data_IF_266961104827
#
_entry.id   IF_266961104827
#
_cell.length_a   1.000
_cell.length_b   1.000
_cell.length_c   1.000
_cell.angle_alpha   90.00
_cell.angle_beta   90.00
_cell.angle_gamma   90.00
#
_symmetry.space_group_name_H-M   'P 1'
#
loop_
_entity.id
_entity.type
_entity.pdbx_description
1 polymer ?
#
# COMPACT_ATOMS: atom_id res chain seq x y z
N UNK A 1 94.81 17.39 90.65
CA UNK A 1 95.67 18.94 91.00
C UNK A 1 94.59 19.75 90.89
N UNK A 2 94.38 21.20 92.15
CA UNK A 2 94.82 21.16 93.29
C UNK A 2 93.51 22.26 94.11
N UNK A 3 94.01 23.17 95.20
CA UNK A 3 94.48 22.95 95.79
C UNK A 3 93.85 22.68 97.37
N UNK A 4 94.41 21.35 98.10
CA UNK A 4 94.29 21.72 99.75
C UNK A 4 95.45 22.13 100.59
N UNK A 5 95.10 23.82 101.06
CA UNK A 5 95.87 24.75 101.79
C UNK A 5 95.56 25.18 103.30
N UNK A 6 96.45 24.64 104.01
CA UNK A 6 96.80 25.00 105.54
C UNK A 6 95.52 24.67 106.42
N UNK A 7 96.20 24.39 107.55
CA UNK A 7 96.95 24.63 108.15
C UNK A 7 97.18 24.78 110.12
N UNK A 8 97.25 24.79 110.63
CA UNK A 8 97.84 25.35 112.16
C UNK A 8 96.94 24.26 113.01
N UNK A 9 97.20 23.32 114.12
CA UNK A 9 97.34 23.06 115.43
C UNK A 9 97.78 24.54 116.21
N UNK A 10 97.36 25.10 116.60
CA UNK A 10 98.04 25.64 118.35
C UNK A 10 97.21 25.25 119.21
N UNK A 11 98.60 25.19 120.15
CA UNK A 11 98.68 24.60 121.26
C UNK A 11 98.31 26.07 122.20
N UNK A 12 96.93 25.21 123.10
CA UNK A 12 96.56 26.76 124.28
C UNK A 12 95.73 25.56 124.68
N UNK A 13 96.05 24.99 126.08
CA UNK A 13 95.17 24.19 127.47
C UNK A 13 94.42 25.51 127.81
N UNK A 14 93.43 24.50 128.96
CA UNK A 14 92.53 25.08 130.16
C UNK A 14 91.41 25.97 129.71
N UNK A 15 89.93 25.34 130.03
CA UNK A 15 88.79 25.71 130.32
C UNK A 15 87.71 24.29 129.27
N UNK A 16 87.22 23.77 130.16
CA UNK A 16 86.22 22.69 129.61
C UNK A 16 84.65 24.21 129.71
N UNK A 17 85.11 24.70 128.54
CA UNK A 17 83.91 25.72 127.86
C UNK A 17 83.42 24.39 127.33
N UNK A 18 82.00 24.19 127.68
CA UNK A 18 80.95 24.04 126.52
C UNK A 18 79.82 24.81 126.26
N UNK A 19 79.47 25.06 124.85
CA UNK A 19 78.54 26.11 124.35
C UNK A 19 78.92 27.13 125.23
N UNK A 20 79.95 27.78 124.80
CA UNK A 20 80.65 29.39 125.32
C UNK A 20 80.06 29.83 126.90
N UNK A 21 79.79 28.83 127.34
CA UNK A 21 79.79 28.83 129.05
C UNK A 21 81.06 28.37 129.51
N UNK A 22 81.73 28.99 130.63
CA UNK A 22 82.78 28.41 131.67
C UNK A 22 82.05 27.44 132.68
N UNK A 23 81.66 26.33 132.32
CA UNK A 23 81.34 25.25 133.69
C UNK A 23 82.36 24.80 135.03
N UNK A 24 83.24 25.51 135.22
CA UNK A 24 84.08 26.12 136.75
C UNK A 24 83.75 26.56 138.07
N UNK A 25 82.70 27.99 137.58
CA UNK A 25 81.77 28.60 138.81
C UNK A 25 81.07 27.96 139.16
N UNK A 26 79.98 26.72 138.47
CA UNK A 26 78.85 26.69 138.61
C UNK A 26 78.70 25.78 139.57
N UNK A 27 77.23 25.96 140.43
CA UNK A 27 77.15 25.37 141.79
C UNK A 27 76.25 23.73 140.78
N UNK A 28 76.58 22.67 141.68
CA UNK A 28 75.80 20.93 141.24
C UNK A 28 74.24 21.84 140.26
N UNK A 29 73.36 22.20 140.87
CA UNK A 29 72.31 22.67 140.71
C UNK A 29 72.33 23.44 139.34
N UNK A 30 73.55 24.22 138.99
CA UNK A 30 73.52 25.11 138.21
C UNK A 30 73.96 24.94 136.40
N UNK A 31 74.58 23.37 136.96
CA UNK A 31 75.46 22.59 136.21
C UNK A 31 74.40 21.58 135.32
N UNK A 32 73.31 20.91 136.69
CA UNK A 32 72.06 20.36 136.15
C UNK A 32 70.85 20.83 134.85
N UNK A 33 70.72 22.33 135.65
CA UNK A 33 69.77 23.20 134.32
C UNK A 33 70.72 23.46 133.57
N UNK A 34 72.12 23.29 133.26
CA UNK A 34 73.02 24.04 132.07
C UNK A 34 73.28 22.25 130.74
N UNK A 35 72.95 21.15 131.51
CA UNK A 35 73.36 19.79 130.71
C UNK A 35 71.49 19.60 130.34
N UNK A 36 70.29 20.35 131.00
CA UNK A 36 69.28 19.93 130.59
C UNK A 36 68.65 20.77 129.38
N UNK A 37 69.32 22.25 129.74
CA UNK A 37 69.25 23.29 128.63
C UNK A 37 69.60 22.13 126.70
N UNK A 38 71.53 22.08 127.38
CA UNK A 38 71.92 21.90 126.41
C UNK A 38 71.36 20.50 125.66
N UNK A 39 70.86 19.48 126.41
CA UNK A 39 70.08 18.65 126.06
C UNK A 39 68.38 18.79 125.17
N UNK A 40 68.19 19.68 126.01
CA UNK A 40 66.91 20.35 124.84
C UNK A 40 67.09 21.08 123.66
N UNK A 41 68.40 21.48 123.45
CA UNK A 41 68.55 21.84 122.34
C UNK A 41 69.32 21.23 121.36
N UNK A 42 70.19 19.60 121.71
CA UNK A 42 70.83 19.00 121.14
C UNK A 42 69.40 18.24 120.56
N UNK A 43 68.36 18.35 121.16
CA UNK A 43 67.24 17.50 120.94
C UNK A 43 66.50 18.22 119.77
N UNK A 44 66.23 19.58 119.76
CA UNK A 44 65.45 20.43 118.71
C UNK A 44 66.21 20.83 117.40
N UNK A 45 67.61 20.39 117.74
CA UNK A 45 68.64 20.28 116.49
C UNK A 45 69.04 18.87 115.94
N UNK A 46 68.30 17.91 116.36
CA UNK A 46 67.61 17.08 116.15
C UNK A 46 66.42 16.62 115.17
N UNK A 47 65.37 17.54 115.85
CA UNK A 47 64.39 17.43 115.60
C UNK A 47 64.41 17.97 114.38
N UNK A 48 64.85 19.56 114.62
CA UNK A 48 64.88 20.24 113.17
C UNK A 48 66.20 19.57 112.02
N UNK A 49 66.51 19.00 112.18
CA UNK A 49 68.02 17.92 111.40
C UNK A 49 66.94 16.83 110.09
N UNK A 50 66.05 16.26 111.25
CA UNK A 50 64.75 15.61 111.19
C UNK A 50 63.65 16.02 110.18
N UNK A 51 63.22 16.81 110.25
CA UNK A 51 62.37 17.94 110.11
C UNK A 51 63.32 18.24 108.44
N UNK A 52 64.27 18.55 108.47
CA UNK A 52 64.92 18.91 106.82
C UNK A 52 65.32 17.67 106.05
N UNK A 53 65.38 16.40 107.02
CA UNK A 53 65.93 15.41 106.07
C UNK A 53 64.61 14.81 105.24
N UNK A 54 63.40 15.09 105.95
CA UNK A 54 61.91 14.21 105.64
C UNK A 54 61.61 15.32 104.61
N UNK A 55 61.85 16.51 104.51
CA UNK A 55 61.08 17.99 103.80
C UNK A 55 62.30 16.95 102.66
N UNK A 56 63.38 17.40 102.59
CA UNK A 56 64.36 17.28 101.35
C UNK A 56 63.68 15.70 100.87
N UNK A 57 63.53 14.86 101.49
CA UNK A 57 63.22 13.53 101.12
C UNK A 57 61.85 13.63 100.04
N UNK A 58 60.96 14.21 100.74
CA UNK A 58 59.73 14.42 100.25
C UNK A 58 60.18 15.15 98.70
N UNK A 59 60.97 16.47 99.08
CA UNK A 59 61.09 17.19 97.73
C UNK A 59 61.33 16.36 96.70
N UNK A 60 62.61 15.47 96.97
CA UNK A 60 63.68 14.81 96.03
C UNK A 60 62.29 13.42 95.71
N UNK A 61 61.31 12.81 96.16
CA UNK A 61 59.71 12.03 96.22
C UNK A 61 59.00 12.82 94.82
N UNK A 62 58.82 14.16 95.49
CA UNK A 62 57.86 14.94 94.16
C UNK A 62 58.81 15.21 92.81
N UNK A 63 60.49 15.54 93.03
CA UNK A 63 60.80 15.76 92.28
C UNK A 63 61.37 14.44 90.92
N UNK A 64 61.47 13.22 91.75
CA UNK A 64 61.38 11.94 91.08
C UNK A 64 59.82 11.74 90.20
N UNK A 65 59.05 11.92 90.89
CA UNK A 65 57.32 11.78 90.42
C UNK A 65 56.98 12.53 89.33
N UNK A 66 57.55 14.06 89.30
CA UNK A 66 57.24 14.80 88.10
C UNK A 66 58.07 14.98 86.91
N UNK A 67 59.24 14.30 86.94
CA UNK A 67 60.28 14.04 86.16
C UNK A 67 59.64 13.58 85.55
N UNK A 68 59.22 11.82 86.27
CA UNK A 68 58.81 10.30 85.43
C UNK A 68 57.20 10.74 84.88
N UNK A 69 56.46 11.92 85.24
CA UNK A 69 55.05 12.33 84.77
C UNK A 69 55.68 12.81 83.31
N UNK A 70 56.69 14.14 83.54
CA UNK A 70 57.34 14.78 82.15
C UNK A 70 57.27 14.11 81.38
N UNK A 71 58.31 12.76 81.62
CA UNK A 71 58.99 11.70 80.52
C UNK A 71 57.67 11.03 80.16
N UNK A 72 57.26 10.38 81.14
CA UNK A 72 55.71 9.49 80.37
C UNK A 72 54.75 10.49 79.45
N UNK A 73 54.49 12.11 79.56
CA UNK A 73 54.22 13.21 78.90
C UNK A 73 54.53 13.05 77.71
N UNK A 74 56.05 13.20 77.60
CA UNK A 74 56.84 13.59 76.35
C UNK A 74 56.85 12.21 75.40
N UNK A 75 57.05 11.19 76.01
CA UNK A 75 56.76 9.72 75.35
C UNK A 75 55.20 9.65 74.36
N UNK A 76 54.24 10.09 75.49
CA UNK A 76 52.47 10.07 74.83
C UNK A 76 52.62 11.06 73.65
N UNK A 77 53.11 12.22 73.97
CA UNK A 77 53.00 13.01 72.87
C UNK A 77 53.91 12.63 71.85
N UNK A 78 55.17 11.92 71.68
CA UNK A 78 55.77 11.34 70.72
C UNK A 78 54.94 10.31 70.03
N UNK A 79 54.17 9.68 70.93
CA UNK A 79 53.22 8.01 70.18
C UNK A 79 52.44 9.19 69.33
N UNK A 80 51.68 10.38 69.95
CA UNK A 80 50.41 10.55 68.98
C UNK A 80 50.88 11.64 67.98
N UNK A 81 52.35 11.84 67.96
CA UNK A 81 52.59 12.56 66.54
C UNK A 81 52.73 11.47 65.79
N UNK A 82 53.43 10.20 66.23
CA UNK A 82 53.66 9.20 65.53
C UNK A 82 52.39 8.36 65.12
N UNK A 83 51.22 8.69 65.66
CA UNK A 83 50.22 8.30 65.29
C UNK A 83 48.90 9.22 63.95
N UNK A 84 49.36 10.32 64.21
CA UNK A 84 49.10 11.50 63.31
C UNK A 84 50.00 11.11 61.90
N UNK A 85 50.88 11.38 62.13
CA UNK A 85 52.04 10.55 60.84
C UNK A 85 51.40 9.51 60.35
N UNK A 86 51.32 8.37 60.79
CA UNK A 86 50.94 7.08 60.09
C UNK A 86 49.17 7.31 59.53
N UNK A 87 48.26 8.05 60.23
CA UNK A 87 47.34 8.29 59.71
C UNK A 87 47.10 9.19 58.68
N UNK A 88 48.29 10.16 58.38
CA UNK A 88 48.22 11.22 57.26
C UNK A 88 49.26 10.12 56.10
N UNK A 89 49.90 9.07 56.27
CA UNK A 89 50.47 8.37 55.28
C UNK A 89 49.79 7.53 54.64
N UNK A 90 48.95 7.23 55.15
CA UNK A 90 47.42 6.17 55.00
C UNK A 90 46.12 7.23 54.28
N UNK A 91 46.07 8.17 54.48
CA UNK A 91 44.94 8.96 53.80
C UNK A 91 45.81 9.16 52.49
N UNK A 92 47.24 9.36 52.32
CA UNK A 92 47.85 9.48 51.34
C UNK A 92 47.73 8.65 50.23
N UNK A 93 48.21 7.57 50.83
CA UNK A 93 47.66 6.02 49.97
C UNK A 93 46.59 5.65 49.82
N UNK A 94 45.55 5.99 50.78
CA UNK A 94 44.19 6.43 49.87
C UNK A 94 44.01 7.50 48.76
N UNK A 95 44.14 8.13 48.98
CA UNK A 95 44.14 9.03 47.92
C UNK A 95 44.72 8.92 46.56
N UNK A 96 45.55 8.18 46.50
CA UNK A 96 46.60 7.98 45.27
C UNK A 96 45.90 6.61 45.25
N UNK A 97 45.34 5.85 45.44
CA UNK A 97 44.51 5.04 45.20
C UNK A 97 43.01 5.09 44.76
N UNK A 98 42.25 6.11 45.14
CA UNK A 98 40.98 6.69 44.65
C UNK A 98 41.33 7.59 43.43
N UNK A 99 42.38 8.24 43.58
CA UNK A 99 42.67 8.85 42.09
C UNK A 99 42.48 8.05 40.97
N UNK A 100 43.48 6.55 41.59
CA UNK A 100 43.69 5.91 40.27
C UNK A 100 42.49 5.23 39.83
N UNK A 101 41.85 4.65 40.55
CA UNK A 101 40.49 4.41 40.71
C UNK A 101 39.12 5.35 39.43
N UNK A 102 39.53 6.22 40.11
CA UNK A 102 38.77 7.31 38.97
C UNK A 102 39.64 7.62 37.56
N UNK A 103 40.66 7.78 37.81
CA UNK A 103 41.41 7.36 36.48
C UNK A 103 41.00 6.34 35.41
N UNK A 104 41.03 5.27 36.05
CA UNK A 104 40.64 3.71 35.47
C UNK A 104 39.10 4.11 35.21
N UNK A 105 38.31 4.38 35.79
CA UNK A 105 36.73 4.01 35.47
C UNK A 105 36.31 5.41 34.28
N UNK A 106 37.16 6.19 34.08
CA UNK A 106 37.07 7.43 33.71
C UNK A 106 37.19 6.84 31.59
N UNK A 107 38.39 6.20 31.72
CA UNK A 107 39.38 5.65 30.78
C UNK A 107 38.31 4.51 30.13
N UNK A 108 37.81 3.72 30.86
CA UNK A 108 36.75 2.50 31.00
C UNK A 108 35.54 3.22 30.42
N UNK A 109 34.86 4.41 31.02
CA UNK A 109 34.13 4.82 30.29
C UNK A 109 33.86 5.51 28.72
N UNK A 110 35.55 6.24 28.80
CA UNK A 110 35.65 6.52 27.23
C UNK A 110 35.54 5.49 26.41
N UNK A 111 36.50 4.13 26.31
CA UNK A 111 36.71 3.23 26.01
C UNK A 111 35.24 2.79 25.48
N UNK A 112 34.28 2.65 26.37
CA UNK A 112 33.17 1.95 26.22
C UNK A 112 31.79 2.87 25.00
N UNK A 113 32.09 4.43 25.94
CA UNK A 113 31.68 5.17 25.05
C UNK A 113 32.12 4.90 23.25
N UNK A 114 33.38 4.41 23.03
CA UNK A 114 34.25 5.11 22.04
C UNK A 114 33.33 3.62 21.23
N UNK A 115 33.51 2.22 21.53
CA UNK A 115 32.60 0.87 21.50
C UNK A 115 31.72 1.15 21.06
N UNK A 116 30.46 1.73 22.10
CA UNK A 116 29.24 1.67 21.83
C UNK A 116 29.08 2.83 20.25
N UNK A 117 29.63 3.89 20.15
CA UNK A 117 29.61 4.83 19.34
C UNK A 117 30.19 4.00 17.74
N UNK A 118 30.88 3.06 17.63
CA UNK A 118 31.25 2.46 16.56
C UNK A 118 30.71 1.18 16.31
N UNK A 119 30.16 0.22 17.29
CA UNK A 119 28.77 -0.48 16.56
C UNK A 119 27.87 0.14 16.38
N UNK A 120 27.41 1.25 16.56
CA UNK A 120 26.16 2.11 16.65
C UNK A 120 26.67 2.23 14.83
N UNK A 121 27.46 3.03 14.67
CA UNK A 121 27.91 3.44 13.25
C UNK A 121 27.71 2.03 12.48
N UNK A 122 28.53 1.00 13.01
CA UNK A 122 28.92 -0.65 12.17
C UNK A 122 27.45 -0.71 11.93
N UNK A 123 26.16 -0.51 12.85
CA UNK A 123 24.47 -1.34 12.71
C UNK A 123 24.15 -0.19 11.83
N UNK A 124 23.93 0.82 11.98
CA UNK A 124 23.46 1.76 10.88
C UNK A 124 24.48 1.41 9.39
N UNK A 125 25.24 1.53 9.31
CA UNK A 125 25.50 1.22 7.99
C UNK A 125 25.37 -0.23 6.74
N UNK A 126 25.29 -1.45 8.09
CA UNK A 126 24.65 -2.57 7.70
C UNK A 126 23.28 -2.37 7.53
N UNK A 127 22.65 -1.81 8.20
CA UNK A 127 20.74 -1.30 8.03
C UNK A 127 20.77 -0.55 6.38
N UNK A 128 21.73 0.42 6.52
CA UNK A 128 21.59 1.35 5.33
C UNK A 128 22.39 0.65 3.84
N UNK A 129 23.50 -0.68 4.28
CA UNK A 129 23.39 -1.60 2.99
C UNK A 129 22.43 -2.67 2.78
N UNK A 130 21.34 -3.29 3.80
CA UNK A 130 20.45 -4.09 3.52
C UNK A 130 19.59 -2.97 2.73
N UNK A 131 19.21 -2.33 3.16
CA UNK A 131 17.87 -1.64 2.69
C UNK A 131 18.14 -0.96 0.79
N UNK A 132 19.64 -0.43 0.83
CA UNK A 132 20.02 -0.91 -0.56
C UNK A 132 20.39 -1.81 -1.44
N UNK A 133 19.94 -2.52 -0.98
CA UNK A 133 19.92 -3.84 -1.78
C UNK A 133 18.75 -4.43 -1.72
N UNK A 134 18.34 -4.95 -1.04
CA UNK A 134 16.52 -4.04 -0.87
C UNK A 134 15.79 -3.39 -2.38
N UNK A 135 16.36 -2.61 -2.59
CA UNK A 135 15.69 -1.51 -3.29
C UNK A 135 16.45 -1.81 -4.28
N UNK A 136 17.69 -2.71 -4.53
CA UNK A 136 18.07 -3.27 -6.13
C UNK A 136 16.99 -4.19 -6.44
N UNK A 137 17.00 -5.22 -5.43
CA UNK A 137 16.36 -6.08 -5.43
C UNK A 137 14.85 -5.64 -6.04
N UNK A 138 13.85 -5.21 -5.65
CA UNK A 138 12.50 -4.16 -6.38
C UNK A 138 13.15 -3.74 -7.50
N UNK A 139 14.12 -3.05 -7.63
CA UNK A 139 14.06 -2.07 -9.00
C UNK A 139 14.45 -3.65 -10.34
N UNK A 140 14.98 -4.29 -9.43
CA UNK A 140 15.06 -5.84 -10.51
C UNK A 140 13.94 -6.59 -11.13
N UNK A 141 13.20 -6.75 -10.09
CA UNK A 141 11.91 -7.31 -10.29
C UNK A 141 10.49 -6.64 -10.68
N UNK A 142 10.76 -4.86 -10.55
CA UNK A 142 9.72 -4.09 -11.53
C UNK A 142 10.44 -4.15 -13.15
N UNK A 143 11.62 -4.29 -13.52
CA UNK A 143 11.91 -4.76 -14.93
C UNK A 143 11.67 -6.16 -14.92
N UNK A 144 12.01 -6.99 -14.65
CA UNK A 144 11.28 -8.43 -15.16
C UNK A 144 9.88 -8.76 -15.07
N UNK A 145 9.28 -8.03 -14.12
CA UNK A 145 7.69 -7.55 -14.38
C UNK A 145 7.20 -6.99 -15.16
N UNK A 146 7.73 -5.99 -16.41
CA UNK A 146 7.39 -5.33 -16.88
C UNK A 146 8.04 -5.98 -18.02
N UNK A 147 9.38 -6.72 -17.94
CA UNK A 147 9.57 -7.09 -19.27
C UNK A 147 8.46 -8.68 -19.41
N UNK A 148 7.78 -9.36 -18.58
CA UNK A 148 6.91 -10.86 -18.74
C UNK A 148 5.60 -10.00 -18.84
N UNK A 149 4.92 -8.63 -18.84
CA UNK A 149 3.96 -7.61 -19.16
C UNK A 149 3.76 -7.94 -20.96
N UNK A 150 5.13 -7.14 -21.17
CA UNK A 150 5.43 -7.23 -22.64
C UNK A 150 5.32 -8.46 -23.66
N UNK A 151 5.77 -9.26 -22.79
CA UNK A 151 5.76 -10.95 -23.70
C UNK A 151 4.44 -11.13 -23.67
N UNK A 152 3.43 -11.25 -22.33
CA UNK A 152 1.67 -11.81 -22.42
C UNK A 152 1.53 -10.68 -23.06
N UNK A 153 1.79 -9.30 -23.37
CA UNK A 153 1.33 -8.45 -24.47
C UNK A 153 1.40 -8.82 -26.11
N UNK A 154 2.56 -9.36 -26.36
CA UNK A 154 2.92 -9.97 -27.40
C UNK A 154 2.24 -11.01 -27.87
N UNK A 155 2.32 -12.20 -26.82
CA UNK A 155 2.03 -13.49 -27.17
C UNK A 155 0.04 -13.28 -27.58
N UNK A 156 -0.31 -12.05 -26.72
CA UNK A 156 -2.30 -12.27 -26.62
C UNK A 156 -2.30 -11.56 -28.32
N UNK A 157 -1.22 -10.25 -28.36
CA UNK A 157 -1.79 -10.03 -30.53
C UNK A 157 -1.69 -11.09 -31.30
N UNK A 158 -0.13 -11.89 -30.74
CA UNK A 158 0.04 -13.23 -31.80
C UNK A 158 -1.13 -13.97 -31.97
N UNK A 159 -2.12 -14.61 -30.89
CA UNK A 159 -3.20 -15.22 -30.95
C UNK A 159 -4.39 -14.69 -31.29
N UNK A 160 -4.45 -13.07 -31.29
CA UNK A 160 -5.57 -12.43 -32.11
C UNK A 160 -5.43 -12.46 -33.26
N UNK A 161 -4.08 -12.51 -34.21
CA UNK A 161 -3.71 -12.36 -35.19
C UNK A 161 -3.94 -13.70 -36.02
N UNK A 162 -3.70 -14.92 -34.94
CA UNK A 162 -3.74 -16.32 -35.91
C UNK A 162 -5.27 -16.51 -35.93
N UNK A 163 -6.08 -16.10 -34.83
CA UNK A 163 -7.68 -16.26 -35.11
C UNK A 163 -7.93 -15.37 -35.70
N UNK A 164 -7.32 -13.87 -36.39
CA UNK A 164 -8.42 -13.68 -37.86
C UNK A 164 -8.01 -14.25 -38.94
N UNK A 165 -6.82 -14.72 -39.26
CA UNK A 165 -5.92 -15.62 -40.15
C UNK A 165 -7.07 -16.87 -40.35
N UNK A 166 -7.42 -17.38 -38.95
CA UNK A 166 -8.21 -18.67 -39.21
C UNK A 166 -9.25 -18.26 -39.56
N UNK A 167 -10.20 -17.08 -39.18
CA UNK A 167 -11.40 -17.08 -39.53
C UNK A 167 -11.55 -16.45 -41.01
N UNK A 168 -10.20 -15.24 -41.15
CA UNK A 168 -10.23 -15.08 -42.99
C UNK A 168 -10.54 -16.44 -43.83
N UNK A 169 -9.57 -17.69 -43.90
CA UNK A 169 -9.56 -18.48 -43.97
C UNK A 169 -10.70 -19.30 -44.13
N UNK A 170 -11.28 -19.56 -43.15
CA UNK A 170 -13.01 -20.17 -43.03
C UNK A 170 -14.00 -19.21 -43.94
N UNK A 171 -13.60 -17.69 -43.88
CA UNK A 171 -14.44 -17.09 -44.72
C UNK A 171 -14.95 -17.64 -45.99
N UNK A 172 -12.96 -17.54 -46.07
CA UNK A 172 -12.45 -17.85 -47.75
C UNK A 172 -12.98 -19.23 -48.18
N UNK A 173 -12.72 -20.35 -47.63
CA UNK A 173 -13.72 -21.70 -48.08
C UNK A 173 -15.17 -21.59 -47.99
N UNK A 174 -16.09 -20.84 -47.53
CA UNK A 174 -17.39 -20.55 -47.35
C UNK A 174 -17.95 -19.77 -48.73
N UNK A 175 -17.17 -18.34 -48.83
CA UNK A 175 -17.12 -18.02 -50.33
C UNK A 175 -17.28 -19.22 -51.30
N UNK A 176 -15.71 -19.64 -51.37
CA UNK A 176 -15.42 -20.61 -52.68
C UNK A 176 -16.75 -21.93 -52.50
N UNK A 177 -17.29 -22.30 -51.82
CA UNK A 177 -18.55 -23.51 -51.63
C UNK A 177 -19.83 -22.57 -52.03
N UNK A 178 -20.13 -21.46 -51.55
CA UNK A 178 -21.32 -20.33 -52.11
C UNK A 178 -21.08 -20.45 -53.79
N UNK A 179 -20.22 -20.27 -53.86
CA UNK A 179 -19.30 -20.14 -55.59
C UNK A 179 -19.40 -21.44 -56.67
N UNK A 180 -18.95 -22.25 -55.90
CA UNK A 180 -19.34 -23.57 -56.29
C UNK A 180 -20.59 -23.78 -56.54
N UNK A 181 -21.57 -23.69 -55.15
CA UNK A 181 -22.87 -23.86 -55.43
C UNK A 181 -23.84 -23.04 -56.29
N UNK A 182 -23.52 -21.85 -56.48
CA UNK A 182 -24.26 -21.38 -57.44
C UNK A 182 -23.74 -21.54 -58.89
N UNK A 183 -22.64 -21.74 -59.24
CA UNK A 183 -22.25 -22.33 -60.63
C UNK A 183 -22.91 -23.91 -60.83
N UNK A 184 -23.12 -24.49 -59.71
CA UNK A 184 -23.83 -25.68 -60.10
C UNK A 184 -25.26 -25.70 -60.29
N UNK A 185 -26.18 -24.54 -59.74
CA UNK A 185 -27.08 -23.83 -59.68
C UNK A 185 -27.68 -23.47 -60.93
N UNK A 186 -26.76 -22.72 -61.31
CA UNK A 186 -26.10 -21.90 -63.18
C UNK A 186 -26.42 -22.91 -63.96
N UNK A 187 -25.49 -23.74 -64.25
CA UNK A 187 -25.36 -24.83 -65.18
C UNK A 187 -26.87 -25.98 -64.84
N UNK A 188 -27.40 -26.37 -63.92
CA UNK A 188 -28.36 -27.25 -63.98
C UNK A 188 -29.83 -25.93 -64.74
N UNK A 189 -30.03 -25.23 -64.41
CA UNK A 189 -31.03 -24.12 -65.13
C UNK A 189 -30.90 -23.72 -66.71
N UNK A 190 -29.73 -23.64 -66.67
CA UNK A 190 -28.84 -23.50 -68.34
C UNK A 190 -29.77 -24.89 -68.55
N UNK A 191 -29.01 -25.97 -68.71
CA UNK A 191 -29.55 -27.20 -69.05
C UNK A 191 -30.61 -27.43 -69.50
N UNK A 192 -31.85 -26.96 -68.06
CA UNK A 192 -32.66 -27.33 -68.07
C UNK A 192 -33.70 -26.42 -69.09
N UNK A 193 -33.02 -25.00 -69.58
CA UNK A 193 -33.66 -23.93 -70.21
C UNK A 193 -33.25 -24.55 -71.68
N UNK A 194 -32.15 -25.07 -71.89
CA UNK A 194 -31.29 -25.59 -73.34
C UNK A 194 -32.27 -26.72 -73.86
N UNK A 195 -32.76 -27.66 -72.77
CA UNK A 195 -33.67 -29.07 -73.26
C UNK A 195 -35.17 -28.17 -73.43
N UNK A 196 -35.25 -27.38 -72.66
CA UNK A 196 -36.65 -27.10 -73.03
C UNK A 196 -36.34 -26.03 -74.50
N UNK A 197 -35.80 -25.53 -74.51
CA UNK A 197 -35.71 -24.47 -75.66
C UNK A 197 -35.57 -25.63 -77.21
N UNK A 198 -34.77 -27.00 -76.97
CA UNK A 198 -34.85 -27.95 -77.82
C UNK A 198 -36.19 -28.28 -78.08
N UNK A 199 -37.14 -29.19 -76.84
CA UNK A 199 -38.06 -29.46 -77.08
C UNK A 199 -39.01 -28.68 -77.80
N UNK A 200 -39.43 -27.32 -77.42
CA UNK A 200 -40.07 -26.61 -78.13
C UNK A 200 -39.80 -26.87 -79.81
N UNK A 201 -38.24 -26.34 -79.62
CA UNK A 201 -37.62 -26.18 -81.14
C UNK A 201 -38.71 -27.39 -82.01
N UNK A 202 -38.39 -28.51 -81.15
CA UNK A 202 -39.06 -29.84 -82.09
C UNK A 202 -40.30 -30.19 -82.33
N UNK A 203 -41.24 -29.33 -81.33
CA UNK A 203 -42.55 -29.43 -81.58
C UNK A 203 -42.90 -28.63 -82.56
N UNK A 204 -42.22 -27.10 -82.83
CA UNK A 204 -42.46 -26.50 -83.59
C UNK A 204 -42.20 -27.03 -85.08
N UNK A 205 -41.09 -27.57 -85.07
CA UNK A 205 -40.86 -27.98 -86.42
C UNK A 205 -41.57 -29.17 -86.53
N UNK A 206 -42.30 -30.14 -85.96
CA UNK A 206 -43.41 -31.20 -86.00
C UNK A 206 -44.39 -30.47 -86.77
N UNK A 207 -44.56 -29.30 -86.06
CA UNK A 207 -46.04 -29.27 -86.26
C UNK A 207 -45.73 -28.17 -87.63
N UNK A 208 -45.18 -27.65 -87.78
CA UNK A 208 -44.92 -27.14 -89.56
C UNK A 208 -44.96 -27.83 -90.46
N UNK A 209 -44.20 -29.25 -90.11
CA UNK A 209 -44.25 -30.65 -91.10
C UNK A 209 -46.00 -30.96 -91.27
N UNK A 210 -46.21 -31.13 -89.96
CA UNK A 210 -47.43 -31.97 -90.14
C UNK A 210 -48.64 -30.75 -91.16
N UNK A 211 -48.31 -29.16 -91.02
CA UNK A 211 -49.12 -28.81 -91.49
C UNK A 211 -48.72 -28.48 -92.97
N UNK A 212 -47.49 -28.81 -93.25
CA UNK A 212 -46.63 -28.95 -94.78
C UNK A 212 -47.53 -30.23 -95.16
N UNK A 213 -47.09 -31.12 -94.40
CA UNK A 213 -48.13 -32.49 -95.35
C UNK A 213 -49.96 -32.24 -95.43
N UNK A 214 -50.57 -31.58 -94.50
CA UNK A 214 -51.97 -31.41 -94.49
C UNK A 214 -52.14 -30.52 -95.81
N UNK A 215 -51.47 -29.15 -96.18
CA UNK A 215 -51.04 -28.48 -97.24
C UNK A 215 -50.51 -29.05 -98.45
N UNK A 216 -50.13 -29.79 -98.51
CA UNK A 216 -49.52 -30.79 -99.60
C UNK A 216 -50.42 -31.80 -99.69
N UNK A 217 -51.45 -32.43 -99.54
CA UNK A 217 -52.33 -33.05 -98.94
C UNK A 217 -54.18 -32.33 -100.04
N UNK A 218 -53.98 -31.26 -99.55
CA UNK A 218 -54.90 -29.69 -100.29
C UNK A 218 -54.43 -29.68 -101.32
N UNK A 219 -53.23 -29.60 -101.65
CA UNK A 219 -52.93 -29.31 -102.91
C UNK A 219 -53.42 -30.29 -104.55
N UNK A 220 -52.86 -31.61 -103.56
CA UNK A 220 -53.05 -32.54 -104.15
C UNK A 220 -54.56 -32.78 -104.77
N UNK A 221 -55.36 -32.84 -103.94
CA UNK A 221 -56.63 -32.95 -103.81
C UNK A 221 -57.61 -31.82 -104.76
N UNK A 222 -56.80 -30.64 -105.03
CA UNK A 222 -57.38 -30.03 -105.33
C UNK A 222 -56.04 -30.21 -107.19
N UNK A 223 -55.86 -30.26 -106.93
CA UNK A 223 -55.03 -30.87 -108.46
C UNK A 223 -55.88 -32.02 -109.01
N UNK A 224 -56.33 -32.94 -108.05
CA UNK A 224 -57.12 -33.71 -109.23
C UNK A 224 -58.45 -33.67 -108.88
N UNK A 225 -58.90 -32.59 -108.30
CA UNK A 225 -60.20 -31.68 -108.18
C UNK A 225 -60.09 -31.06 -109.60
N UNK A 226 -58.94 -30.27 -109.79
CA UNK A 226 -58.46 -29.46 -110.97
C UNK A 226 -58.83 -30.30 -112.79
N UNK A 227 -57.97 -31.68 -112.52
CA UNK A 227 -58.13 -32.54 -113.43
C UNK A 227 -59.23 -33.02 -113.95
N UNK A 228 -60.28 -33.34 -113.15
CA UNK A 228 -61.18 -33.64 -112.77
C UNK A 228 -62.29 -32.73 -113.71
N UNK A 229 -62.22 -31.80 -113.33
CA UNK A 229 -62.95 -30.89 -114.19
C UNK A 229 -62.03 -30.42 -115.23
N UNK A 230 -60.94 -30.61 -115.42
CA UNK A 230 -60.36 -30.13 -116.51
C UNK A 230 -60.83 -30.99 -117.49
N UNK A 231 -61.13 -31.95 -117.40
CA UNK A 231 -61.52 -33.77 -118.15
C UNK A 231 -62.93 -33.27 -118.19
N UNK A 232 -64.29 -33.63 -117.51
CA UNK A 232 -64.95 -32.22 -117.88
C UNK A 232 -65.60 -31.34 -118.10
N UNK A 233 -64.78 -30.61 -118.43
CA UNK A 233 -64.38 -29.19 -119.21
C UNK A 233 -63.97 -29.63 -120.76
N UNK A 234 -63.45 -30.31 -120.87
CA UNK A 234 -62.91 -31.34 -122.20
C UNK A 234 -64.15 -32.12 -122.81
N UNK A 235 -64.54 -32.68 -121.75
CA UNK A 235 -65.79 -33.84 -122.68
C UNK A 235 -66.78 -32.69 -122.99
N UNK A 236 -67.00 -31.54 -121.92
CA UNK A 236 -67.90 -30.19 -122.41
C UNK A 236 -67.49 -29.43 -123.64
N UNK A 237 -66.33 -29.24 -123.63
CA UNK A 237 -65.96 -28.91 -125.08
C UNK A 237 -65.71 -29.71 -126.32
N UNK A 238 -65.57 -31.24 -125.98
CA UNK A 238 -66.04 -32.27 -126.86
C UNK A 238 -67.45 -32.03 -127.49
N UNK A 239 -68.03 -32.47 -126.73
CA UNK A 239 -69.59 -31.65 -126.95
C UNK A 239 -70.38 -30.65 -127.30
N UNK A 240 -69.22 -29.40 -126.60
CA UNK A 240 -69.78 -27.92 -127.22
C UNK A 240 -68.71 -27.77 -128.76
N UNK A 241 -68.13 -28.71 -129.19
CA UNK A 241 -67.27 -28.79 -130.69
C UNK A 241 -68.10 -29.62 -131.21
N UNK A 242 -69.14 -31.04 -131.08
CA UNK A 242 -70.12 -31.50 -131.52
C UNK A 242 -71.34 -30.54 -131.91
N UNK A 243 -72.10 -29.34 -130.62
CA UNK A 243 -72.74 -28.68 -130.45
C UNK A 243 -72.60 -27.40 -131.14
N UNK A 244 -71.07 -26.86 -131.59
CA UNK A 244 -70.86 -25.39 -132.26
C UNK A 244 -70.69 -25.83 -133.64
N UNK A 245 -70.50 -27.20 -134.12
CA UNK A 245 -70.86 -27.46 -135.20
C UNK A 245 -72.56 -27.31 -135.65
N UNK A 246 -73.21 -27.25 -134.67
CA UNK A 246 -74.30 -26.74 -134.68
C UNK A 246 -74.70 -25.23 -134.80
N UNK A 247 -74.43 -24.54 -133.94
CA UNK A 247 -74.18 -23.32 -133.26
C UNK A 247 -73.48 -21.98 -133.94
N UNK A 248 -72.41 -22.43 -134.47
CA UNK A 248 -71.67 -21.79 -135.79
C UNK A 248 -72.28 -21.31 -136.73
N UNK A 249 -73.49 -21.71 -136.81
CA UNK A 249 -74.77 -21.50 -137.26
C UNK A 249 -75.35 -20.29 -137.27
N UNK A 250 -75.55 -20.15 -136.08
CA UNK A 250 -76.35 -19.04 -134.82
C UNK A 250 -75.51 -18.10 -134.21
N UNK A 251 -74.76 -18.14 -133.60
CA UNK A 251 -73.85 -17.33 -133.40
C UNK A 251 -72.59 -15.69 -134.05
N UNK A 252 -73.13 -16.32 -135.32
CA UNK A 252 -72.67 -14.69 -135.84
C UNK A 252 -73.31 -13.55 -135.73
N UNK A 253 -74.25 -13.40 -134.85
CA UNK A 253 -74.90 -12.21 -134.96
C UNK A 253 -75.20 -11.35 -133.52
N UNK A 254 -74.50 -12.10 -132.30
CA UNK A 254 -74.50 -10.85 -131.18
C UNK A 254 -72.90 -10.84 -130.67
N UNK A 255 -72.13 -10.06 -130.88
CA UNK A 255 -71.08 -10.32 -130.49
C UNK A 255 -70.71 -9.00 -130.23
N UNK A 256 -71.70 -7.56 -129.96
CA UNK A 256 -71.34 -6.22 -129.78
C UNK A 256 -72.02 -5.34 -128.40
N UNK A 257 -71.97 -5.79 -127.94
CA UNK A 257 -72.81 -5.47 -126.47
C UNK A 257 -71.84 -5.37 -125.16
N UNK A 258 -70.84 -5.65 -124.95
CA UNK A 258 -70.12 -5.54 -124.10
C UNK A 258 -69.13 -4.96 -123.46
N UNK A 259 -68.78 -3.19 -124.47
CA UNK A 259 -67.55 -2.51 -124.17
C UNK A 259 -67.97 -1.28 -123.57
N UNK A 260 -69.05 -1.37 -122.73
CA UNK A 260 -69.57 0.26 -122.01
C UNK A 260 -69.47 0.14 -120.53
N UNK A 261 -69.03 -1.07 -119.81
CA UNK A 261 -69.05 -0.70 -118.35
C UNK A 261 -67.45 0.10 -117.93
N UNK A 262 -66.66 0.59 -118.94
CA UNK A 262 -65.28 0.96 -117.52
C UNK A 262 -65.14 2.42 -117.19
N UNK A 263 -66.07 3.16 -117.74
CA UNK A 263 -66.32 5.37 -117.34
C UNK A 263 -66.54 5.50 -116.01
N UNK A 264 -66.90 4.49 -115.04
CA UNK A 264 -67.69 4.86 -113.66
C UNK A 264 -66.81 5.30 -112.92
N UNK A 265 -65.71 4.66 -112.90
CA UNK A 265 -64.61 4.39 -111.47
C UNK A 265 -63.66 5.66 -111.06
N UNK A 266 -63.35 6.76 -112.29
CA UNK A 266 -63.06 7.84 -111.98
C UNK A 266 -63.21 8.84 -111.02
N UNK A 267 -64.66 9.26 -110.51
CA UNK A 267 -65.03 9.78 -109.38
C UNK A 267 -64.41 9.45 -108.05
N UNK A 268 -64.02 8.64 -107.80
CA UNK A 268 -64.17 8.35 -106.18
C UNK A 268 -62.48 8.60 -105.77
N UNK A 269 -62.01 8.96 -106.62
CA UNK A 269 -60.08 8.97 -106.03
C UNK A 269 -60.28 10.82 -105.14
N UNK A 270 -61.12 11.31 -105.80
CA UNK A 270 -60.74 13.04 -105.60
C UNK A 270 -61.22 13.15 -103.61
N UNK A 271 -62.45 12.71 -103.45
CA UNK A 271 -62.78 12.83 -102.24
C UNK A 271 -61.93 12.18 -101.26
N UNK A 272 -61.58 10.74 -101.27
CA UNK A 272 -60.53 10.72 -100.47
C UNK A 272 -59.25 11.17 -100.63
N UNK A 273 -59.22 12.33 -101.34
CA UNK A 273 -57.84 12.95 -100.71
C UNK A 273 -57.89 14.11 -100.54
N UNK A 274 -58.67 14.63 -99.85
CA UNK A 274 -59.62 15.90 -99.63
C UNK A 274 -59.48 15.29 -98.22
N UNK A 275 -60.23 14.37 -98.02
CA UNK A 275 -60.27 14.25 -95.98
C UNK A 275 -59.21 13.49 -95.38
N UNK A 276 -58.20 13.11 -96.26
CA UNK A 276 -56.86 12.70 -95.80
C UNK A 276 -56.16 14.10 -95.71
N UNK A 277 -56.66 15.16 -95.49
CA UNK A 277 -55.69 16.56 -95.53
C UNK A 277 -56.28 17.25 -94.60
N UNK A 278 -57.40 16.77 -94.08
CA UNK A 278 -58.33 17.49 -92.87
C UNK A 278 -57.69 16.47 -91.65
N UNK A 279 -57.40 16.04 -91.70
CA UNK A 279 -57.49 14.40 -90.37
C UNK A 279 -55.77 14.56 -90.13
N UNK A 280 -54.71 15.76 -91.05
CA UNK A 280 -53.13 15.18 -90.68
C UNK A 280 -52.84 16.81 -89.25
N UNK A 281 -53.45 17.37 -89.52
CA UNK A 281 -53.09 18.62 -88.35
C UNK A 281 -54.06 18.05 -86.87
N UNK A 282 -54.78 17.51 -86.60
CA UNK A 282 -55.24 17.03 -84.92
C UNK A 282 -54.61 15.81 -84.91
N UNK A 283 -53.76 14.86 -85.92
CA UNK A 283 -52.79 13.71 -85.66
C UNK A 283 -51.67 14.52 -85.06
N UNK A 284 -51.09 15.32 -85.71
CA UNK A 284 -49.76 16.30 -85.03
C UNK A 284 -50.01 16.54 -84.24
N UNK A 285 -51.01 17.29 -83.54
CA UNK A 285 -51.52 17.89 -81.81
C UNK A 285 -51.20 16.87 -81.37
N UNK A 286 -52.21 16.43 -81.85
CA UNK A 286 -52.37 14.94 -80.69
C UNK A 286 -50.73 14.49 -79.92
N UNK A 287 -50.35 14.14 -81.32
CA UNK A 287 -48.67 13.35 -80.82
C UNK A 287 -47.75 14.25 -80.08
N UNK A 288 -47.81 15.41 -80.10
CA UNK A 288 -46.72 16.43 -79.36
C UNK A 288 -47.45 16.75 -77.67
N UNK A 289 -49.06 16.61 -77.84
CA UNK A 289 -49.65 16.74 -76.55
C UNK A 289 -49.19 15.29 -76.11
N UNK A 290 -49.14 13.97 -76.50
CA UNK A 290 -48.34 12.24 -76.16
C UNK A 290 -47.46 12.36 -75.79
N UNK A 291 -46.37 13.28 -76.72
CA UNK A 291 -44.94 13.72 -75.81
C UNK A 291 -44.67 13.76 -74.61
N UNK A 292 -45.56 15.20 -74.73
CA UNK A 292 -45.35 16.26 -73.16
C UNK A 292 -45.94 15.39 -72.60
N UNK A 293 -46.73 14.41 -72.36
CA UNK A 293 -47.58 13.94 -71.05
C UNK A 293 -47.08 12.60 -70.64
N UNK A 294 -46.36 11.94 -71.74
CA UNK A 294 -45.19 11.00 -71.43
C UNK A 294 -44.14 11.36 -70.57
N UNK A 295 -43.34 12.75 -71.15
CA UNK A 295 -42.07 13.39 -70.01
C UNK A 295 -43.15 13.58 -68.63
N UNK A 296 -43.80 14.30 -68.96
CA UNK A 296 -44.98 14.61 -67.36
C UNK A 296 -44.91 13.39 -66.44
N UNK A 297 -45.08 12.13 -67.21
CA UNK A 297 -45.29 10.76 -66.25
C UNK A 297 -43.85 10.43 -65.77
N UNK A 298 -42.96 10.48 -66.66
CA UNK A 298 -41.39 10.45 -66.20
C UNK A 298 -41.15 10.88 -65.28
N UNK A 299 -40.94 12.18 -65.51
CA UNK A 299 -40.70 12.99 -64.23
C UNK A 299 -41.58 13.07 -62.57
N UNK A 300 -42.85 12.38 -63.16
CA UNK A 300 -43.72 11.82 -61.65
C UNK A 300 -43.18 10.67 -60.74
N UNK A 301 -42.45 9.68 -61.69
CA UNK A 301 -41.99 8.77 -61.64
C UNK A 301 -40.83 8.37 -60.65
N UNK A 302 -40.01 9.63 -61.42
CA UNK A 302 -38.85 10.03 -60.63
C UNK A 302 -39.02 10.57 -59.38
N UNK A 303 -40.25 11.59 -59.50
CA UNK A 303 -40.54 12.54 -58.14
C UNK A 303 -40.69 11.34 -57.11
N UNK A 304 -41.71 10.58 -57.49
CA UNK A 304 -42.24 9.58 -56.85
C UNK A 304 -41.31 8.55 -55.75
N UNK A 305 -40.18 7.86 -56.78
CA UNK A 305 -38.90 7.35 -56.05
C UNK A 305 -38.43 8.14 -55.35
N UNK A 306 -38.38 9.39 -55.54
CA UNK A 306 -37.70 10.61 -54.83
C UNK A 306 -37.67 10.61 -53.30
N UNK A 307 -39.18 11.00 -53.49
CA UNK A 307 -40.06 10.33 -51.90
C UNK A 307 -39.98 9.43 -51.22
N UNK A 308 -40.39 8.50 -51.86
CA UNK A 308 -40.14 7.11 -51.51
C UNK A 308 -38.56 6.96 -50.58
N UNK A 309 -37.57 7.75 -50.95
CA UNK A 309 -36.40 7.57 -50.64
C UNK A 309 -35.73 8.54 -49.89
N UNK A 310 -36.70 9.45 -50.13
CA UNK A 310 -36.81 10.79 -48.83
C UNK A 310 -36.92 10.40 -47.41
N UNK A 311 -38.55 9.33 -47.41
CA UNK A 311 -39.47 9.12 -46.36
C UNK A 311 -38.73 7.69 -45.88
N UNK A 312 -37.58 6.89 -46.43
CA UNK A 312 -37.26 5.92 -46.13
C UNK A 312 -36.01 6.20 -45.28
N UNK A 313 -35.32 7.22 -45.45
CA UNK A 313 -33.87 8.10 -45.12
C UNK A 313 -34.68 8.78 -43.79
N UNK A 314 -35.53 9.82 -43.67
CA UNK A 314 -36.22 9.90 -42.85
C UNK A 314 -36.81 9.20 -41.20
N UNK A 315 -37.48 8.23 -42.25
CA UNK A 315 -37.50 7.30 -40.94
C UNK A 315 -36.58 6.06 -40.15
N UNK A 316 -35.45 6.08 -40.92
CA UNK A 316 -34.14 5.69 -39.85
C UNK A 316 -33.70 6.70 -39.31
N UNK A 317 -33.54 8.60 -39.66
CA UNK A 317 -32.94 9.37 -38.95
C UNK A 317 -33.50 9.58 -37.32
N UNK A 318 -35.33 9.32 -37.91
CA UNK A 318 -36.38 9.54 -36.45
C UNK A 318 -35.60 8.17 -35.73
N UNK A 319 -35.85 7.22 -36.17
CA UNK A 319 -35.13 6.08 -35.14
C UNK A 319 -34.06 6.05 -34.15
N UNK A 320 -32.88 6.76 -35.35
CA UNK A 320 -31.55 7.18 -34.53
C UNK A 320 -31.65 8.21 -33.76
N UNK A 321 -32.60 9.25 -34.24
CA UNK A 321 -32.46 10.32 -32.87
C UNK A 321 -33.28 9.66 -31.65
N UNK A 322 -34.75 8.61 -32.28
CA UNK A 322 -34.88 8.58 -30.44
C UNK A 322 -34.01 7.32 -29.65
N UNK A 323 -33.29 6.47 -30.73
CA UNK A 323 -32.49 5.66 -30.02
C UNK A 323 -31.17 6.67 -29.33
N UNK A 324 -30.89 7.44 -29.98
CA UNK A 324 -29.71 9.01 -28.76
C UNK A 324 -30.68 9.41 -28.16
N UNK A 325 -31.80 9.73 -28.07
CA UNK A 325 -32.14 10.49 -26.76
C UNK A 325 -32.10 9.43 -25.92
N UNK A 326 -32.82 8.00 -26.12
CA UNK A 326 -32.83 7.01 -25.08
C UNK A 326 -31.64 6.91 -24.54
N UNK A 327 -30.59 6.73 -25.44
CA UNK A 327 -29.32 6.87 -24.56
C UNK A 327 -28.41 7.86 -23.59
N UNK A 328 -28.98 9.49 -24.23
CA UNK A 328 -28.65 10.48 -23.20
C UNK A 328 -29.28 10.26 -22.17
N UNK A 329 -30.81 10.23 -22.03
CA UNK A 329 -31.44 10.03 -20.81
C UNK A 329 -31.06 9.36 -19.24
N UNK A 330 -30.56 8.34 -20.43
CA UNK A 330 -29.35 6.96 -19.64
C UNK A 330 -28.53 7.41 -19.19
N UNK A 331 -27.99 8.18 -19.79
CA UNK A 331 -26.61 8.57 -19.51
C UNK A 331 -26.69 9.86 -18.40
N UNK A 332 -27.64 10.80 -18.57
CA UNK A 332 -28.28 11.87 -17.50
C UNK A 332 -28.89 10.95 -15.84
N UNK A 333 -29.31 10.29 -16.38
CA UNK A 333 -29.68 9.22 -14.83
C UNK A 333 -28.45 8.54 -13.87
N UNK A 334 -27.59 8.65 -14.90
CA UNK A 334 -26.84 7.78 -14.25
C UNK A 334 -25.08 8.84 -13.84
N UNK A 335 -25.27 10.01 -14.82
CA UNK A 335 -24.81 11.30 -14.25
C UNK A 335 -25.39 11.67 -12.44
N UNK A 336 -26.48 11.56 -12.70
CA UNK A 336 -26.89 12.62 -11.74
C UNK A 336 -27.01 11.59 -10.45
N UNK A 337 -26.85 10.30 -10.29
CA UNK A 337 -26.49 9.12 -9.63
C UNK A 337 -25.58 8.95 -8.98
N UNK A 338 -24.33 9.50 -10.08
CA UNK A 338 -22.79 9.65 -9.52
C UNK A 338 -22.64 11.01 -8.96
N UNK A 339 -23.02 12.35 -9.41
CA UNK A 339 -22.97 13.10 -8.59
C UNK A 339 -23.64 12.87 -7.54
N UNK A 340 -24.78 12.63 -7.15
CA UNK A 340 -25.30 12.22 -5.84
C UNK A 340 -24.02 11.62 -4.94
N UNK A 341 -23.73 9.91 -5.56
CA UNK A 341 -23.10 9.22 -4.64
C UNK A 341 -21.39 10.49 -4.37
N UNK A 342 -20.72 11.21 -5.42
CA UNK A 342 -19.95 12.03 -4.78
C UNK A 342 -20.56 13.18 -3.81
N UNK A 343 -21.28 13.54 -4.00
CA UNK A 343 -21.64 14.29 -2.67
C UNK A 343 -21.71 13.78 -1.67
N UNK A 344 -22.56 12.75 -1.08
CA UNK A 344 -22.22 11.95 -0.63
C UNK A 344 -21.20 11.74 0.42
N UNK A 345 -20.17 10.89 -0.46
CA UNK A 345 -19.13 10.73 0.24
C UNK A 345 -18.28 12.08 0.70
N UNK A 346 -17.98 13.08 0.21
CA UNK A 346 -17.51 14.21 0.46
C UNK A 346 -18.35 14.81 1.71
N UNK A 347 -19.61 14.45 2.12
CA UNK A 347 -20.16 14.92 3.43
C UNK A 347 -19.61 14.06 4.48
N UNK A 348 -19.68 12.45 3.98
CA UNK A 348 -19.39 11.58 4.99
C UNK A 348 -17.51 11.59 5.40
N UNK A 349 -17.33 12.50 4.42
CA UNK A 349 -15.66 12.31 4.94
C UNK A 349 -15.67 13.58 5.48
N UNK A 350 -15.99 14.47 5.43
CA UNK A 350 -15.93 16.04 6.12
C UNK A 350 -16.60 15.68 7.51
N UNK A 351 -17.43 14.61 7.65
CA UNK A 351 -18.18 14.07 9.07
C UNK A 351 -17.20 13.36 9.76
N UNK A 352 -16.51 12.48 8.94
CA UNK A 352 -15.64 11.34 9.69
C UNK A 352 -14.54 12.55 10.01
N UNK A 353 -13.44 13.47 9.45
CA UNK A 353 -12.42 14.17 9.69
C UNK A 353 -13.33 15.08 10.87
N UNK A 354 -14.20 15.74 11.14
CA UNK A 354 -14.52 16.82 12.31
C UNK A 354 -14.84 15.78 13.81
N UNK A 355 -15.71 14.52 13.21
CA UNK A 355 -15.74 13.44 14.35
C UNK A 355 -14.26 13.25 14.85
N UNK A 356 -13.16 12.72 14.19
CA UNK A 356 -11.81 12.33 14.57
C UNK A 356 -11.49 13.49 15.12
N UNK A 357 -11.43 14.94 14.89
CA UNK A 357 -10.93 15.46 15.42
C UNK A 357 -11.16 16.37 16.73
N UNK A 358 -12.91 16.22 16.91
CA UNK A 358 -13.54 16.21 18.31
C UNK A 358 -13.12 15.46 18.79
N UNK A 359 -13.27 14.08 18.38
CA UNK A 359 -12.96 12.96 19.81
C UNK A 359 -11.10 13.06 20.36
N UNK A 360 -10.48 13.49 19.51
CA UNK A 360 -9.21 13.71 19.90
C UNK A 360 -8.59 15.26 20.25
N UNK A 361 -9.64 16.19 20.12
CA UNK A 361 -9.66 17.09 21.13
C UNK A 361 -10.23 17.29 22.70
N UNK A 362 -10.93 16.34 22.44
CA UNK A 362 -11.80 16.29 23.96
C UNK A 362 -11.01 15.70 24.34
N UNK A 363 -9.92 14.25 24.09
CA UNK A 363 -8.86 13.44 24.81
C UNK A 363 -8.08 14.35 24.79
N UNK A 364 -7.50 14.97 24.31
CA UNK A 364 -6.23 16.35 24.69
C UNK A 364 -6.60 17.18 25.50
N UNK A 365 -8.12 17.69 25.87
CA UNK A 365 -8.37 18.13 26.90
C UNK A 365 -8.63 17.88 28.12
N UNK A 366 -8.91 16.70 28.25
CA UNK A 366 -9.12 15.68 29.34
C UNK A 366 -7.68 15.14 29.70
N UNK A 367 -6.76 14.90 28.87
CA UNK A 367 -5.42 15.13 29.39
C UNK A 367 -4.85 16.15 29.98
N UNK A 368 -4.98 17.22 29.57
CA UNK A 368 -4.75 18.71 29.69
C UNK A 368 -4.97 18.68 31.06
N UNK A 369 -6.24 18.65 31.52
CA UNK A 369 -7.04 19.11 32.65
C UNK A 369 -6.47 17.97 33.56
N UNK A 370 -6.05 16.91 33.42
CA UNK A 370 -5.66 15.67 34.37
C UNK A 370 -3.99 16.16 35.10
N UNK A 371 -2.81 16.65 33.44
CA UNK A 371 -1.66 17.39 34.07
C UNK A 371 -2.18 18.58 35.05
N UNK A 372 -2.90 19.15 34.39
CA UNK A 372 -3.05 20.41 35.15
C UNK A 372 -3.76 20.12 36.52
N UNK A 373 -4.22 19.68 37.05
CA UNK A 373 -5.06 18.72 38.20
C UNK A 373 -3.41 18.18 39.25
N UNK A 374 -2.73 17.29 38.35
CA UNK A 374 -1.01 16.38 38.93
C UNK A 374 -0.70 17.89 38.88
N UNK A 375 -0.35 18.76 38.34
CA UNK A 375 0.79 19.62 38.64
C UNK A 375 0.41 20.67 39.62
N UNK A 376 -0.97 21.37 40.07
CA UNK A 376 -1.17 22.23 41.10
C UNK A 376 -1.30 20.72 42.58
N UNK A 377 -1.40 20.13 42.33
CA UNK A 377 -1.46 18.91 43.40
C UNK A 377 0.02 18.94 43.55
N UNK A 378 1.08 18.58 42.97
CA UNK A 378 2.70 18.33 42.96
C UNK A 378 2.89 20.07 43.81
N UNK A 379 2.64 21.05 43.35
CA UNK A 379 2.90 22.66 43.61
C UNK A 379 2.60 22.52 44.82
N UNK A 380 1.35 22.22 45.55
CA UNK A 380 0.95 22.24 46.60
C UNK A 380 1.96 21.47 47.76
N UNK A 381 2.36 19.78 47.39
CA UNK A 381 2.77 19.37 48.14
C UNK A 381 4.51 20.07 48.42
N UNK A 382 4.84 20.50 47.20
CA UNK A 382 5.99 20.99 47.33
C UNK A 382 5.83 22.40 47.82
N UNK A 383 5.57 23.27 48.15
CA UNK A 383 4.93 24.64 49.27
C UNK A 383 5.19 23.77 50.46
N UNK A 384 4.14 22.54 50.82
CA UNK A 384 4.13 22.24 52.50
C UNK A 384 5.55 21.58 52.87
N UNK A 385 6.45 20.87 51.76
CA UNK A 385 7.94 20.44 51.88
C UNK A 385 8.98 21.18 52.08
N UNK A 386 8.44 22.48 51.58
CA UNK A 386 9.13 24.03 51.68
C UNK A 386 8.99 24.07 53.14
N UNK A 387 7.64 24.38 53.44
CA UNK A 387 7.40 24.97 54.75
C UNK A 387 8.21 23.81 56.04
N UNK A 388 7.82 22.86 55.65
CA UNK A 388 8.32 21.55 56.77
C UNK A 388 9.57 21.92 56.82
N UNK A 389 10.41 21.82 55.75
CA UNK A 389 11.70 21.98 55.98
C UNK A 389 12.43 23.21 56.32
N UNK A 390 11.67 24.28 56.63
CA UNK A 390 12.02 25.49 57.36
C UNK A 390 11.74 25.47 58.78
N UNK A 391 10.81 24.79 59.08
CA UNK A 391 10.68 24.06 60.85
C UNK A 391 11.66 23.13 61.22
N UNK A 392 12.17 22.39 60.26
CA UNK A 392 12.91 21.67 61.01
C UNK A 392 14.41 21.81 61.13
N UNK A 393 15.20 21.41 62.09
CA UNK A 393 16.91 21.59 61.61
C UNK A 393 17.54 20.92 61.53
N UNK A 394 17.07 19.46 61.66
CA UNK A 394 17.77 18.44 61.57
C UNK A 394 18.23 18.30 59.04
N UNK A 395 19.30 17.70 59.30
CA UNK A 395 19.75 17.44 58.10
C UNK A 395 19.27 16.50 57.48
N UNK A 396 17.54 16.26 57.01
CA UNK A 396 16.58 15.35 55.98
C UNK A 396 17.04 15.14 55.30
N UNK A 397 18.04 16.16 54.80
CA UNK A 397 18.37 15.80 53.08
C UNK A 397 18.69 14.69 52.48
N UNK A 398 20.23 14.42 53.35
CA UNK A 398 20.01 13.16 53.13
C UNK A 398 19.50 11.72 53.22
N UNK A 399 18.84 11.88 54.29
CA UNK A 399 17.81 10.47 54.28
C UNK A 399 16.80 10.62 53.14
N UNK A 400 16.70 11.96 52.80
CA UNK A 400 15.14 11.87 51.21
C UNK A 400 16.01 11.18 50.39
N UNK A 401 17.09 11.71 50.01
CA UNK A 401 18.09 10.91 48.72
C UNK A 401 18.51 9.89 49.19
N UNK A 402 18.22 8.84 50.72
CA UNK A 402 18.43 7.51 50.07
C UNK A 402 16.77 6.79 50.35
N UNK A 403 15.81 7.21 50.24
CA UNK A 403 14.33 7.18 50.11
C UNK A 403 14.32 7.15 48.79
N UNK A 404 14.71 8.44 48.15
CA UNK A 404 14.56 8.40 46.44
C UNK A 404 14.99 7.63 45.72
N UNK A 405 16.20 6.81 46.18
CA UNK A 405 17.30 5.89 45.66
C UNK A 405 16.50 4.76 46.20
N UNK A 406 15.86 4.11 47.01
CA UNK A 406 14.83 3.39 47.46
C UNK A 406 14.09 3.24 46.36
N UNK A 407 13.27 4.29 46.25
CA UNK A 407 12.30 4.62 45.46
C UNK A 407 12.06 4.31 43.62
N UNK A 408 13.66 4.97 43.67
CA UNK A 408 13.84 4.57 42.04
C UNK A 408 14.26 3.45 41.58
N UNK A 409 14.91 2.66 42.64
CA UNK A 409 15.35 1.77 42.52
C UNK A 409 14.21 0.28 42.41
N UNK A 410 12.90 0.75 43.10
CA UNK A 410 11.67 -0.26 43.43
C UNK A 410 10.75 0.32 42.02
N UNK A 411 10.93 1.30 41.62
CA UNK A 411 10.13 1.76 40.15
C UNK A 411 10.87 1.09 38.96
N UNK A 412 12.12 1.12 39.13
CA UNK A 412 13.44 0.13 38.03
C UNK A 412 12.50 -1.12 38.08
N UNK A 413 12.26 -1.86 39.19
CA UNK A 413 12.04 -3.26 39.37
C UNK A 413 10.19 -3.49 39.00
N UNK A 414 9.84 -2.44 38.83
CA UNK A 414 8.42 -2.37 38.79
C UNK A 414 8.05 -2.45 37.18
N UNK A 415 9.01 -1.42 37.22
CA UNK A 415 9.20 -1.79 35.62
C UNK A 415 9.61 -2.69 34.52
N UNK A 416 10.99 -3.31 35.13
CA UNK A 416 11.60 -4.66 34.69
C UNK A 416 10.03 -6.08 34.84
N UNK A 417 9.53 -5.96 35.76
CA UNK A 417 8.28 -6.82 36.36
C UNK A 417 7.37 -6.90 35.19
N UNK A 418 6.78 -5.51 34.67
CA UNK A 418 5.73 -5.56 34.17
C UNK A 418 6.36 -5.65 32.63
N UNK A 419 7.73 -5.37 31.80
CA UNK A 419 8.14 -5.66 31.23
C UNK A 419 8.09 -7.61 30.96
N UNK A 420 8.97 -7.88 31.84
CA UNK A 420 8.86 -9.73 32.16
C UNK A 420 7.56 -10.22 31.58
N UNK A 421 6.52 -9.57 32.52
CA UNK A 421 5.27 -9.91 32.67
C UNK A 421 4.83 -10.01 31.07
N UNK A 422 5.40 -8.89 30.40
CA UNK A 422 4.63 -8.40 29.37
C UNK A 422 5.10 -9.83 27.90
N UNK A 423 6.44 -10.33 28.22
CA UNK A 423 7.54 -11.16 27.66
C UNK A 423 6.74 -12.46 27.65
N UNK A 424 6.64 -12.51 29.00
CA UNK A 424 5.68 -14.14 28.99
C UNK A 424 4.69 -14.33 28.43
N UNK A 425 3.13 -12.88 28.62
CA UNK A 425 2.30 -13.36 28.16
C UNK A 425 2.23 -13.47 27.05
N UNK A 426 3.62 -12.69 26.26
CA UNK A 426 3.42 -12.85 24.35
C UNK A 426 4.11 -14.09 24.24
N UNK A 427 5.26 -14.82 25.14
CA UNK A 427 5.41 -16.14 25.02
C UNK A 427 4.68 -17.37 24.80
N UNK A 428 3.67 -16.96 25.86
CA UNK A 428 2.46 -18.07 25.92
C UNK A 428 1.62 -17.60 24.82
N UNK A 429 1.33 -16.81 24.42
CA UNK A 429 0.21 -16.30 22.80
C UNK A 429 0.91 -17.25 21.72
N UNK A 430 2.14 -16.82 21.36
CA UNK A 430 3.16 -17.42 20.47
C UNK A 430 3.28 -18.94 20.33
N UNK A 431 3.27 -19.24 21.90
CA UNK A 431 3.31 -20.75 22.16
C UNK A 431 1.84 -21.19 21.84
N UNK A 432 0.59 -20.94 22.00
CA UNK A 432 -0.91 -21.14 21.84
C UNK A 432 -0.79 -21.01 20.29
N UNK A 433 -0.80 -20.09 19.42
CA UNK A 433 -0.61 -19.87 17.82
C UNK A 433 0.22 -21.25 17.60
N UNK A 434 1.41 -21.52 17.92
CA UNK A 434 2.02 -22.74 17.31
C UNK A 434 1.40 -23.71 17.58
N UNK A 435 0.82 -24.31 18.90
CA UNK A 435 0.15 -25.48 19.10
C UNK A 435 -1.42 -25.64 18.51
N UNK A 436 -1.85 -24.40 18.27
CA UNK A 436 -2.92 -24.66 17.27
C UNK A 436 -2.32 -24.74 15.44
N UNK A 437 -1.51 -24.12 15.01
CA UNK A 437 -1.08 -24.25 13.95
C UNK A 437 -0.54 -25.98 13.53
N UNK A 438 0.13 -26.78 14.66
CA UNK A 438 0.88 -27.88 14.90
C UNK A 438 -0.83 -29.05 15.11
N UNK A 439 -1.76 -28.41 16.03
CA UNK A 439 -3.23 -29.76 15.79
C UNK A 439 -3.56 -29.38 14.49
N UNK A 440 -3.55 -28.02 13.56
CA UNK A 440 -4.37 -27.84 12.24
C UNK A 440 -3.68 -28.94 11.14
N UNK A 441 -2.22 -29.15 11.33
CA UNK A 441 -1.22 -30.33 10.62
C UNK A 441 -1.98 -31.38 10.56
N UNK A 442 -2.14 -31.77 12.17
CA UNK A 442 -2.47 -32.97 12.46
C UNK A 442 -4.32 -33.24 12.21
N UNK A 443 -4.72 -32.07 11.28
CA UNK A 443 -6.24 -32.82 11.06
C UNK A 443 -7.33 -32.39 12.29
N UNK A 444 -6.91 -31.81 12.93
CA UNK A 444 -7.74 -31.38 14.35
C UNK A 444 -8.25 -30.35 14.29
N UNK A 445 -9.12 -29.62 13.89
CA UNK A 445 -9.65 -28.10 13.72
C UNK A 445 -9.95 -27.64 15.24
N UNK A 446 -9.91 -26.06 15.57
CA UNK A 446 -9.80 -25.54 16.55
C UNK A 446 -11.01 -25.79 17.88
N UNK A 447 -11.80 -26.08 16.73
CA UNK A 447 -13.20 -26.13 17.74
C UNK A 447 -13.38 -27.69 18.22
N UNK A 448 -12.41 -28.54 18.48
CA UNK A 448 -12.38 -29.96 18.80
C UNK A 448 -11.91 -30.05 19.86
N UNK A 449 -11.07 -28.75 20.21
CA UNK A 449 -10.09 -28.56 21.66
C UNK A 449 -11.37 -28.71 22.80
N UNK A 450 -12.41 -28.13 22.91
CA UNK A 450 -13.61 -28.19 23.58
C UNK A 450 -13.53 -26.93 24.99
N UNK A 451 -12.17 -26.27 24.92
CA UNK A 451 -11.89 -24.90 25.72
C UNK A 451 -10.56 -24.02 24.68
N UNK A 452 -11.71 -22.64 25.19
CA UNK A 452 -10.92 -21.42 24.53
C UNK A 452 -9.59 -21.07 25.44
N UNK A 453 -8.26 -21.15 25.33
CA UNK A 453 -6.89 -20.89 25.58
C UNK A 453 -7.15 -18.96 26.35
N UNK A 454 -6.97 -18.83 27.75
CA UNK A 454 -6.98 -17.66 27.77
C UNK A 454 -5.75 -16.54 27.75
N UNK A 455 -5.93 -15.67 26.98
CA UNK A 455 -4.72 -14.63 26.67
C UNK A 455 -4.79 -13.36 27.79
N UNK A 456 -4.18 -12.90 27.77
CA UNK A 456 -3.99 -12.67 29.14
C UNK A 456 -3.54 -10.75 28.89
N UNK A 457 -4.24 -9.74 28.73
CA UNK A 457 -3.81 -8.32 27.71
C UNK A 457 -3.59 -7.26 28.87
N UNK A 458 -2.43 -6.89 28.85
CA UNK A 458 -1.60 -6.05 29.88
C UNK A 458 -2.55 -4.65 30.17
N UNK A 459 -2.59 -4.34 31.62
CA UNK A 459 -3.42 -2.79 31.21
C UNK A 459 -2.60 -1.99 30.56
N UNK A 460 -3.36 -1.13 29.64
CA UNK A 460 -2.70 0.30 28.80
C UNK A 460 -2.08 -0.29 27.62
N UNK A 461 -2.30 -1.39 27.13
CA UNK A 461 -1.99 -2.23 25.78
C UNK A 461 -3.05 -1.78 24.82
N UNK A 462 -3.15 -1.07 23.71
CA UNK A 462 -4.68 -0.99 23.07
C UNK A 462 -4.30 -2.47 22.29
N UNK A 463 -3.67 -3.37 22.26
CA UNK A 463 -3.44 -5.16 21.43
C UNK A 463 -3.04 -6.06 21.83
N UNK A 464 -3.18 -6.62 20.80
CA UNK A 464 -2.05 -7.72 21.54
C UNK A 464 -0.48 -7.72 21.13
N UNK A 465 0.56 -7.95 22.20
CA UNK A 465 1.96 -7.70 21.98
C UNK A 465 2.77 -7.87 20.71
N UNK A 466 3.46 -7.19 19.83
CA UNK A 466 3.93 -7.15 18.61
C UNK A 466 4.93 -7.73 18.40
N UNK A 467 5.92 -7.38 19.22
CA UNK A 467 7.55 -8.00 19.96
C UNK A 467 7.74 -9.21 18.74
N UNK A 468 9.63 -9.44 19.08
CA UNK A 468 9.89 -10.95 18.81
C UNK A 468 9.90 -11.66 19.97
N UNK A 469 8.78 -12.76 20.22
CA UNK A 469 9.45 -13.82 21.45
C UNK A 469 10.64 -14.35 20.89
N UNK A 470 11.42 -15.19 22.00
CA UNK A 470 12.49 -15.57 21.60
C UNK A 470 12.48 -17.25 21.80
N UNK A 471 11.24 -17.70 21.37
CA UNK A 471 10.95 -19.05 21.54
C UNK A 471 10.58 -19.74 19.85
N UNK A 472 12.26 -19.78 19.50
CA UNK A 472 12.25 -20.77 18.38
C UNK A 472 12.33 -22.07 18.68
N UNK A 473 11.21 -22.82 18.98
CA UNK A 473 11.77 -23.85 19.38
C UNK A 473 12.07 -24.73 17.89
N UNK A 474 13.38 -25.39 17.97
CA UNK A 474 14.24 -26.09 17.36
C UNK A 474 13.22 -27.69 16.43
N UNK A 475 11.97 -27.47 16.39
CA UNK A 475 11.51 -28.50 15.82
C UNK A 475 12.74 -30.16 14.73
N UNK A 476 13.22 -30.09 15.05
CA UNK A 476 14.16 -31.30 14.20
C UNK A 476 12.82 -32.44 13.56
#
# INVERSE_FOLDING_TARGET
MPPKKKGGKGKGGSGNIIDGVDTTQMTREQLEVFCHRIKEENEREREERNFFQLERDKLRTFWEITKNELEEAKAKLRNKDRQIEEAAEKNEEELKFYKQKVKHLQYEHQNNLTECKAEALVSLKMSQDDHTEQERELLRDKRDLKAQMREQEVAHQDQVKALKLQHSEEISTIRNQFELKEKELENKYEKKFADLKQELNIKHTMEMSELEERKNNQITDLTKHHEKVFNEMKNYYNDITLNNLALISSLKDQMEVLRKQNERMSKQVADITAENKRLTEPLKQAQIDVAEYKRQLEHYEKDKLSLANTKAKLSSTKQELDDLRWANDALQLRFEKLEAEKDELSRRFIEAILDVQQKTGQKNMLLQKRIQTLTNVAEYRDVIIGELRALTSEDITAKNLKLEKILARKNTVIHDLQYELARVCKAHDDLLDTYEDKLQQYGIPKEELGFVPLRILQDGQGGLPKGPAGLVTKNR
#
